data_IF_089084404610
#
_entry.id   IF_089084404610
#
_cell.length_a   1.000
_cell.length_b   1.000
_cell.length_c   1.000
_cell.angle_alpha   90.00
_cell.angle_beta   90.00
_cell.angle_gamma   90.00
#
_symmetry.space_group_name_H-M   'P 1'
#
loop_
_entity.id
_entity.type
_entity.pdbx_description
1 polymer ?
#
# COMPACT_ATOMS: atom_id res chain seq x y z
N UNK A 1 6.53 3.78 -4.13
CA UNK A 1 6.82 4.31 -5.04
C UNK A 1 6.34 5.65 -4.82
N UNK A 2 5.08 6.34 -5.00
CA UNK A 2 4.38 7.41 -4.45
C UNK A 2 5.00 7.98 -3.21
N UNK A 3 4.79 7.42 -2.41
CA UNK A 3 5.45 7.68 -0.99
C UNK A 3 7.23 8.31 -1.19
N UNK A 4 7.60 7.51 -1.57
CA UNK A 4 9.07 7.70 -1.74
C UNK A 4 9.14 8.93 -2.66
N UNK A 5 8.65 9.27 -3.37
CA UNK A 5 8.56 10.61 -4.40
C UNK A 5 8.17 11.89 -3.67
N UNK A 6 7.36 11.21 -2.43
CA UNK A 6 6.67 12.42 -1.97
C UNK A 6 7.84 12.98 -0.74
N UNK A 7 8.52 11.87 -0.08
CA UNK A 7 9.61 12.12 0.63
C UNK A 7 10.57 12.51 -0.36
N UNK A 8 11.42 12.44 -1.27
CA UNK A 8 12.65 12.93 -2.31
C UNK A 8 11.87 14.08 -2.44
N UNK A 9 10.97 14.75 -2.95
CA UNK A 9 10.18 16.19 -2.78
C UNK A 9 10.13 17.07 -2.05
N UNK A 10 9.89 16.65 -0.38
CA UNK A 10 10.12 17.16 0.61
C UNK A 10 11.54 17.23 1.58
N UNK A 11 12.38 16.51 0.63
CA UNK A 11 13.74 16.26 1.23
C UNK A 11 14.19 17.11 -0.08
N UNK A 12 13.82 17.56 -1.13
CA UNK A 12 14.15 18.62 -1.85
C UNK A 12 14.03 20.06 -1.95
N UNK A 13 12.85 20.17 -1.38
CA UNK A 13 12.26 21.33 -0.72
C UNK A 13 12.95 22.30 0.55
N UNK A 14 13.38 21.27 1.54
CA UNK A 14 14.69 21.90 2.21
C UNK A 14 15.93 21.60 1.99
N UNK A 15 16.43 21.38 1.33
CA UNK A 15 17.72 21.73 0.08
C UNK A 15 17.64 22.98 -0.58
N UNK A 16 16.49 23.98 -0.33
CA UNK A 16 16.29 24.50 -1.29
C UNK A 16 16.46 24.28 -3.04
N UNK A 17 16.47 23.39 -3.29
CA UNK A 17 16.26 22.82 -5.03
C UNK A 17 14.82 22.39 -5.13
N UNK A 18 14.41 23.79 -5.45
CA UNK A 18 13.18 23.85 -5.42
C UNK A 18 12.57 23.42 -6.95
N UNK A 19 13.15 23.67 -8.08
CA UNK A 19 12.75 23.34 -9.44
C UNK A 19 12.71 21.60 -9.28
N UNK A 20 13.83 20.96 -8.50
CA UNK A 20 13.55 19.38 -8.62
C UNK A 20 12.50 19.00 -7.53
N UNK A 21 12.14 19.77 -6.41
CA UNK A 21 10.82 19.85 -5.76
C UNK A 21 9.32 19.51 -7.06
N UNK A 22 9.57 20.22 -7.66
CA UNK A 22 8.58 21.05 -8.69
C UNK A 22 8.74 19.77 -9.66
N UNK A 23 9.36 18.94 -10.45
CA UNK A 23 9.85 17.66 -10.89
C UNK A 23 9.35 16.84 -10.15
N UNK A 24 9.39 15.89 -8.82
CA UNK A 24 8.92 15.44 -7.98
C UNK A 24 7.38 15.82 -8.29
N UNK A 25 7.02 16.99 -7.90
CA UNK A 25 5.40 16.99 -7.74
C UNK A 25 4.86 16.80 -8.87
N UNK A 26 5.39 17.04 -9.61
CA UNK A 26 4.40 16.80 -11.58
C UNK A 26 4.55 15.22 -11.84
N UNK A 27 5.77 14.83 -11.62
CA UNK A 27 5.53 13.05 -11.61
C UNK A 27 4.70 12.16 -10.42
N UNK A 28 4.59 12.80 -9.37
CA UNK A 28 3.81 12.04 -8.12
C UNK A 28 1.90 12.55 -9.20
N UNK A 29 1.95 13.87 -9.40
CA UNK A 29 0.41 13.76 -10.02
C UNK A 29 0.35 12.95 -11.46
N UNK A 30 1.54 12.82 -12.31
CA UNK A 30 0.83 11.57 -13.21
C UNK A 30 0.93 10.31 -13.48
N UNK A 31 2.02 9.63 -11.59
CA UNK A 31 1.17 8.96 -11.61
C UNK A 31 0.33 8.22 -10.55
N UNK A 32 -0.56 9.24 -9.88
CA UNK A 32 -1.92 9.00 -9.61
C UNK A 32 -2.58 8.71 -10.35
N UNK A 33 -2.36 9.50 -11.57
CA UNK A 33 -3.45 9.42 -12.99
C UNK A 33 -3.17 8.12 -13.32
N UNK A 34 -2.44 8.25 -13.59
CA UNK A 34 -1.68 6.06 -14.20
C UNK A 34 -2.51 5.25 -13.11
N UNK A 35 -2.35 5.52 -11.56
CA UNK A 35 -3.25 4.45 -10.92
C UNK A 35 -4.98 4.29 -11.19
N UNK A 36 -4.99 5.79 -11.49
CA UNK A 36 -6.57 5.87 -11.58
C UNK A 36 -6.79 5.25 -12.82
N UNK A 37 -6.28 5.55 -13.83
CA UNK A 37 -6.45 5.11 -15.52
C UNK A 37 -6.50 3.56 -14.82
N UNK A 38 -5.77 2.92 -14.54
CA UNK A 38 -5.39 1.74 -14.54
C UNK A 38 -6.56 0.89 -14.06
N UNK A 39 -7.10 1.25 -12.76
CA UNK A 39 -8.45 0.76 -11.74
C UNK A 39 -9.81 0.82 -12.78
N UNK A 40 -9.66 2.15 -13.44
CA UNK A 40 -10.73 1.84 -14.90
C UNK A 40 -10.29 1.06 -15.76
N UNK A 41 -9.47 1.11 -16.27
CA UNK A 41 -9.42 -0.16 -17.63
C UNK A 41 -9.74 -1.44 -16.92
N UNK A 42 -9.38 -1.86 -15.51
CA UNK A 42 -9.09 -2.98 -15.17
C UNK A 42 -10.95 -3.41 -14.76
N UNK A 43 -11.63 -2.44 -14.25
CA UNK A 43 -13.11 -2.68 -14.34
C UNK A 43 -13.83 -2.49 -15.41
N UNK A 44 -13.39 -1.84 -17.12
CA UNK A 44 -13.48 -1.87 -18.44
C UNK A 44 -13.43 -3.10 -18.51
N UNK A 45 -12.19 -3.68 -18.60
CA UNK A 45 -11.72 -4.95 -18.97
C UNK A 45 -12.77 -6.15 -18.22
N UNK A 46 -13.24 -6.00 -16.98
CA UNK A 46 -13.77 -6.79 -16.41
C UNK A 46 -15.52 -6.62 -17.17
N UNK A 47 -16.10 -6.33 -17.50
CA UNK A 47 -17.18 -5.33 -17.79
C UNK A 47 -17.40 -5.96 -19.74
N UNK A 48 -16.49 -5.84 -20.39
CA UNK A 48 -15.94 -6.45 -21.75
C UNK A 48 -16.16 -7.72 -22.19
N UNK A 49 -15.52 -8.76 -20.88
CA UNK A 49 -15.31 -9.54 -20.35
C UNK A 49 -16.74 -10.77 -20.59
N UNK A 50 -17.42 -10.03 -19.37
CA UNK A 50 -19.09 -10.58 -18.82
C UNK A 50 -19.74 -10.18 -20.31
N UNK A 51 -19.87 -8.93 -21.24
CA UNK A 51 -20.41 -9.26 -22.27
C UNK A 51 -20.08 -10.15 -23.63
N UNK A 52 -18.80 -10.60 -23.21
CA UNK A 52 -18.60 -12.02 -24.34
C UNK A 52 -17.55 -10.74 -25.53
N UNK A 53 -17.11 -9.77 -24.82
CA UNK A 53 -16.53 -8.84 -26.07
C UNK A 53 -14.71 -9.29 -25.91
N UNK A 54 -14.18 -9.92 -25.87
CA UNK A 54 -12.71 -10.16 -26.00
C UNK A 54 -12.13 -10.00 -26.36
N UNK A 55 -12.21 -9.39 -28.14
CA UNK A 55 -11.19 -8.71 -28.97
C UNK A 55 -11.02 -7.43 -27.22
N UNK A 56 -12.15 -6.71 -27.29
CA UNK A 56 -11.97 -5.38 -26.21
C UNK A 56 -11.29 -5.50 -25.39
N UNK A 57 -11.74 -7.00 -24.43
CA UNK A 57 -11.02 -7.08 -23.08
C UNK A 57 -9.41 -7.38 -23.52
N UNK A 58 -8.94 -7.66 -24.57
CA UNK A 58 -7.88 -8.63 -24.93
C UNK A 58 -6.77 -6.70 -24.74
N UNK A 59 -7.44 -6.31 -25.81
CA UNK A 59 -6.74 -4.35 -26.28
C UNK A 59 -6.45 -4.07 -24.88
N UNK A 60 -7.56 -4.00 -23.97
CA UNK A 60 -7.45 -3.02 -22.22
C UNK A 60 -6.89 -3.98 -22.17
N UNK A 61 -6.28 -5.02 -21.64
CA UNK A 61 -5.28 -6.15 -21.44
C UNK A 61 -3.73 -5.49 -21.66
N UNK A 62 -3.66 -5.01 -22.96
CA UNK A 62 -2.59 -4.91 -23.42
C UNK A 62 -2.09 -3.30 -22.81
N UNK A 63 -3.15 -2.74 -22.69
CA UNK A 63 -3.06 -0.90 -22.13
C UNK A 63 -2.67 -0.59 -20.74
N UNK A 64 -3.27 -2.20 -20.04
CA UNK A 64 -2.86 -2.26 -18.66
C UNK A 64 -1.46 -3.18 -18.25
N UNK A 65 -0.67 -3.39 -19.24
CA UNK A 65 0.70 -4.20 -19.09
C UNK A 65 1.46 -3.20 -19.69
N UNK A 66 1.14 -1.87 -20.19
CA UNK A 66 2.49 -0.74 -20.80
C UNK A 66 1.82 0.01 -19.32
N UNK A 67 1.16 0.03 -18.81
CA UNK A 67 0.68 1.28 -17.62
C UNK A 67 2.08 0.39 -16.60
N UNK A 68 1.79 -1.12 -16.02
CA UNK A 68 1.96 -1.79 -15.37
C UNK A 68 3.45 -1.25 -15.30
N UNK A 69 4.05 -1.36 -16.50
CA UNK A 69 5.07 -1.44 -17.02
C UNK A 69 6.13 -0.13 -16.53
N UNK A 70 5.42 1.04 -16.77
CA UNK A 70 5.89 2.16 -16.18
C UNK A 70 5.75 2.19 -14.88
N UNK A 71 5.16 1.84 -14.40
CA UNK A 71 4.73 1.22 -12.75
C UNK A 71 6.08 1.16 -11.95
N UNK A 72 6.36 -0.34 -12.37
CA UNK A 72 7.51 -0.84 -12.28
C UNK A 72 8.89 -0.15 -12.65
N UNK A 73 9.04 0.86 -13.19
CA UNK A 73 10.21 1.33 -13.51
C UNK A 73 11.03 2.01 -11.94
N UNK A 74 12.17 1.77 -12.29
CA UNK A 74 13.07 2.41 -11.08
C UNK A 74 12.85 4.05 -11.07
N UNK A 75 12.86 5.04 -10.03
CA UNK A 75 12.44 6.23 -9.53
C UNK A 75 13.11 7.43 -10.74
N UNK A 76 14.41 6.96 -11.29
CA UNK A 76 15.05 7.87 -12.21
C UNK A 76 14.51 7.91 -13.31
N UNK A 77 14.53 6.45 -13.96
CA UNK A 77 13.77 6.05 -15.48
C UNK A 77 12.31 7.01 -15.28
N UNK A 78 11.22 6.89 -14.11
CA UNK A 78 10.25 6.98 -13.65
C UNK A 78 10.12 8.84 -14.44
N UNK A 79 11.05 9.48 -13.43
CA UNK A 79 10.77 11.03 -13.35
C UNK A 79 11.28 11.38 -14.77
N UNK A 80 12.42 10.70 -15.97
CA UNK A 80 12.77 11.05 -17.18
C UNK A 80 11.39 10.79 -18.21
N UNK A 81 10.48 9.75 -18.01
CA UNK A 81 9.25 9.46 -18.49
C UNK A 81 8.19 9.95 -17.97
N UNK A 82 8.09 10.38 -16.90
CA UNK A 82 6.74 11.32 -16.23
C UNK A 82 6.78 13.03 -16.22
N UNK A 83 8.04 13.48 -16.66
CA UNK A 83 8.63 14.88 -16.63
C UNK A 83 9.10 15.50 -17.65
N UNK A 84 9.05 14.98 -18.94
CA UNK A 84 9.96 15.29 -19.84
C UNK A 84 10.20 16.62 -20.40
N UNK A 85 8.79 17.80 -20.15
CA UNK A 85 9.68 18.79 -20.27
C UNK A 85 10.34 19.59 -19.26
N UNK A 86 10.15 18.83 -18.05
CA UNK A 86 10.85 20.09 -16.56
C UNK A 86 12.47 19.35 -16.86
N UNK A 87 12.77 18.31 -17.28
CA UNK A 87 14.29 17.93 -17.35
C UNK A 87 15.29 18.37 -18.12
N UNK A 88 14.38 19.52 -19.24
CA UNK A 88 15.70 20.14 -20.11
C UNK A 88 15.50 21.34 -19.70
N UNK A 89 14.97 21.74 -18.69
CA UNK A 89 15.41 23.34 -18.20
C UNK A 89 16.40 23.83 -17.14
N UNK A 90 17.66 22.65 -17.22
CA UNK A 90 19.04 22.80 -15.99
C UNK A 90 19.61 23.84 -17.44
N UNK A 91 19.87 24.99 -16.46
CA UNK A 91 20.83 25.69 -17.25
C UNK A 91 22.29 25.18 -17.28
N UNK A 92 22.93 25.52 -18.67
CA UNK A 92 24.15 25.02 -18.75
C UNK A 92 24.91 25.76 -17.69
N UNK A 93 26.03 24.61 -17.04
CA UNK A 93 26.62 24.73 -15.90
C UNK A 93 27.78 25.98 -16.75
N UNK A 94 27.79 27.01 -15.64
CA UNK A 94 28.64 27.99 -15.90
C UNK A 94 30.06 27.50 -16.45
N UNK A 95 30.64 27.74 -17.50
CA UNK A 95 32.07 27.15 -17.76
C UNK A 95 33.05 27.83 -16.99
N UNK A 96 33.90 26.87 -16.45
CA UNK A 96 34.73 26.98 -15.64
C UNK A 96 36.08 28.67 -15.88
N UNK A 97 35.73 29.63 -15.22
CA UNK A 97 36.09 30.99 -15.13
C UNK A 97 37.55 30.23 -15.26
N UNK A 98 38.37 30.21 -15.92
CA UNK A 98 39.89 30.36 -15.92
C UNK A 98 40.66 31.35 -15.09
N UNK A 99 40.89 31.01 -13.85
CA UNK A 99 41.29 31.68 -12.91
C UNK A 99 43.36 31.75 -13.41
N UNK A 100 43.71 32.72 -13.39
CA UNK A 100 45.13 32.54 -13.39
C UNK A 100 45.87 31.70 -12.47
N UNK A 101 46.70 31.16 -12.95
CA UNK A 101 47.41 30.18 -12.21
C UNK A 101 48.68 30.94 -11.59
N UNK A 102 48.69 30.64 -10.18
CA UNK A 102 50.09 31.30 -9.51
C UNK A 102 51.02 30.29 -9.57
N UNK A 103 52.57 31.03 -9.74
CA UNK A 103 53.36 30.02 -10.00
C UNK A 103 54.04 28.95 -9.05
N UNK A 104 54.83 27.81 -8.82
CA UNK A 104 54.75 26.75 -8.25
C UNK A 104 56.14 27.23 -7.45
N UNK A 105 55.98 26.90 -6.38
CA UNK A 105 57.55 26.19 -5.62
C UNK A 105 57.56 24.79 -5.56
N UNK A 106 59.04 24.29 -5.71
CA UNK A 106 59.46 22.89 -5.66
C UNK A 106 59.74 22.48 -4.40
N UNK A 107 59.17 21.30 -4.47
CA UNK A 107 59.60 19.92 -3.30
C UNK A 107 60.51 19.40 -3.30
N UNK A 108 61.24 19.54 -1.70
CA UNK A 108 62.06 18.51 -1.25
C UNK A 108 62.61 17.12 -1.15
N UNK A 109 63.55 16.21 -1.79
CA UNK A 109 63.57 15.01 -1.94
C UNK A 109 63.75 14.17 -0.92
N UNK A 110 64.00 12.62 -1.35
CA UNK A 110 64.29 11.54 -0.44
C UNK A 110 64.28 10.92 0.96
N UNK A 111 63.71 9.72 1.11
CA UNK A 111 65.06 8.70 1.00
C UNK A 111 64.79 7.62 1.06
N UNK A 112 65.47 6.81 0.94
CA UNK A 112 65.92 5.16 0.60
C UNK A 112 65.81 4.68 2.01
N UNK A 113 65.38 3.33 2.33
CA UNK A 113 66.89 2.36 3.16
C UNK A 113 65.98 1.05 2.77
N UNK A 114 66.81 0.10 2.38
CA UNK A 114 66.79 -1.03 2.24
C UNK A 114 66.77 -2.20 3.36
N UNK A 115 65.91 -3.65 3.82
CA UNK A 115 66.80 -4.51 4.03
C UNK A 115 65.85 -5.76 3.61
N UNK A 116 66.33 -6.80 3.16
CA UNK A 116 66.58 -8.10 2.63
C UNK A 116 65.73 -9.26 3.58
N UNK A 117 65.84 -10.89 3.75
CA UNK A 117 64.39 -11.17 3.29
C UNK A 117 64.93 -12.78 4.53
N UNK A 118 63.54 -13.53 4.23
CA UNK A 118 63.57 -14.86 4.69
C UNK A 118 62.83 -15.64 3.97
N UNK A 119 63.25 -16.94 3.89
CA UNK A 119 62.74 -18.14 3.16
C UNK A 119 62.90 -19.52 3.97
N UNK A 120 62.67 -20.79 3.83
CA UNK A 120 61.20 -21.23 3.37
C UNK A 120 60.58 -22.49 4.29
N UNK A 121 59.68 -22.61 4.13
CA UNK A 121 59.19 -23.94 5.06
C UNK A 121 58.08 -24.59 3.82
N UNK A 122 58.33 -26.00 4.15
CA UNK A 122 57.41 -27.10 2.90
C UNK A 122 56.64 -27.69 3.74
N UNK A 123 55.57 -28.12 3.16
CA UNK A 123 54.93 -29.24 3.39
C UNK A 123 53.42 -29.38 2.57
N UNK A 124 53.32 -30.24 1.69
CA UNK A 124 53.55 -31.54 1.31
C UNK A 124 51.94 -32.41 2.03
N UNK A 125 51.47 -33.52 0.90
CA UNK A 125 50.36 -33.64 0.88
C UNK A 125 48.82 -33.61 1.19
N UNK A 126 47.82 -33.90 0.12
CA UNK A 126 47.51 -34.94 -0.82
C UNK A 126 46.10 -34.87 -1.40
N UNK A 127 45.57 -35.64 -2.09
CA UNK A 127 44.82 -36.37 -2.14
C UNK A 127 43.08 -37.11 -1.22
N UNK A 128 42.34 -36.93 -1.86
CA UNK A 128 41.53 -37.05 -3.02
C UNK A 128 39.73 -36.71 -2.64
N UNK A 129 39.13 -36.47 -3.91
CA UNK A 129 37.78 -36.40 -3.88
C UNK A 129 36.65 -37.75 -3.51
N UNK A 130 35.63 -37.47 -3.72
CA UNK A 130 34.51 -38.06 -3.87
C UNK A 130 33.20 -38.91 -2.83
N UNK A 131 32.00 -39.79 -2.61
CA UNK A 131 31.16 -39.40 -4.00
C UNK A 131 29.95 -39.25 -3.65
N UNK A 132 28.76 -38.47 -4.54
CA UNK A 132 27.68 -38.18 -4.90
C UNK A 132 27.06 -39.26 -4.85
N UNK A 133 25.97 -39.84 -3.95
CA UNK A 133 24.92 -40.63 -4.54
C UNK A 133 23.64 -40.29 -4.81
N UNK A 134 22.99 -40.62 -5.00
CA UNK A 134 21.36 -40.39 -6.09
C UNK A 134 20.62 -41.97 -6.05
N UNK A 135 19.64 -41.76 -4.96
CA UNK A 135 18.48 -42.51 -4.08
C UNK A 135 17.40 -41.93 -4.60
N UNK A 136 17.23 -42.40 -5.54
CA UNK A 136 15.87 -42.48 -5.90
C UNK A 136 14.62 -43.88 -5.15
N UNK A 137 13.76 -43.62 -4.53
CA UNK A 137 13.30 -44.51 -3.23
C UNK A 137 11.47 -44.27 -3.96
N UNK A 138 10.73 -44.81 -4.73
CA UNK A 138 9.48 -44.97 -4.85
C UNK A 138 8.51 -45.14 -3.27
N UNK A 139 7.34 -44.13 -2.93
CA UNK A 139 6.51 -44.61 -2.24
C UNK A 139 5.35 -44.73 -2.50
N UNK A 140 4.52 -45.85 -2.44
CA UNK A 140 3.18 -46.19 -3.09
C UNK A 140 1.95 -44.77 -2.45
N UNK A 141 1.43 -44.85 -3.41
CA UNK A 141 0.77 -43.25 -3.36
C UNK A 141 -0.74 -43.80 -2.37
N UNK A 142 -1.13 -42.65 -1.75
CA UNK A 142 -2.45 -42.80 -1.27
C UNK A 142 -3.58 -43.03 -2.00
N UNK A 143 -4.53 -43.61 -1.32
CA UNK A 143 -5.60 -44.43 -2.40
C UNK A 143 -6.47 -43.40 -2.16
N UNK A 144 -7.15 -42.73 -2.57
CA UNK A 144 -8.66 -41.97 -2.92
C UNK A 144 -9.60 -42.23 -2.11
N UNK A 145 -9.81 -42.20 -1.02
CA UNK A 145 -11.19 -42.53 -0.67
C UNK A 145 -12.28 -41.41 -0.73
N UNK A 146 -13.17 -41.49 -1.87
CA UNK A 146 -13.70 -40.60 -2.24
C UNK A 146 -15.38 -40.64 -0.93
N UNK A 147 -15.32 -39.45 -0.20
CA UNK A 147 -16.61 -39.52 0.88
C UNK A 147 -18.07 -39.53 -0.13
N UNK A 148 -18.90 -40.30 0.42
CA UNK A 148 -20.33 -40.60 -0.35
C UNK A 148 -21.22 -39.09 0.05
N UNK A 149 -21.53 -38.34 -0.37
CA UNK A 149 -22.18 -37.22 -0.05
C UNK A 149 -23.47 -37.55 0.69
N UNK A 150 -23.55 -36.40 1.99
CA UNK A 150 -24.22 -36.72 3.23
C UNK A 150 -25.63 -36.25 2.74
N UNK A 151 -26.46 -37.43 3.01
CA UNK A 151 -28.45 -37.28 3.07
C UNK A 151 -28.41 -35.91 3.78
N UNK A 152 -29.34 -35.61 2.68
CA UNK A 152 -29.94 -34.35 2.86
C UNK A 152 -31.34 -34.81 4.21
N UNK A 153 -31.34 -34.42 5.23
CA UNK A 153 -32.58 -34.78 6.29
C UNK A 153 -33.17 -33.54 6.13
N UNK A 154 -34.19 -33.54 5.92
CA UNK A 154 -35.53 -32.47 5.36
C UNK A 154 -35.75 -31.78 6.80
N UNK A 155 -35.63 -31.00 7.08
CA UNK A 155 -36.14 -29.38 8.22
C UNK A 155 -37.45 -30.36 8.67
N UNK A 156 -37.43 -30.29 10.25
CA UNK A 156 -39.05 -30.34 10.67
C UNK A 156 -40.03 -28.96 10.85
N UNK A 157 -41.20 -29.25 10.76
CA UNK A 157 -41.78 -28.46 10.65
C UNK A 157 -42.40 -27.29 11.36
N UNK A 158 -42.12 -25.87 11.08
CA UNK A 158 -42.40 -25.05 11.99
C UNK A 158 -43.78 -25.08 12.41
N UNK A 159 -43.66 -25.24 13.92
CA UNK A 159 -44.72 -25.05 14.25
C UNK A 159 -44.92 -23.56 15.08
N UNK A 160 -46.42 -22.68 14.55
CA UNK A 160 -45.94 -21.38 14.96
C UNK A 160 -46.53 -21.10 16.32
N UNK A 161 -45.20 -20.73 17.43
CA UNK A 161 -45.38 -20.52 18.63
C UNK A 161 -46.17 -19.19 18.62
N UNK A 162 -46.92 -18.72 19.85
CA UNK A 162 -47.71 -17.62 19.56
C UNK A 162 -47.21 -16.01 19.88
N UNK A 163 -47.20 -15.24 19.27
CA UNK A 163 -46.91 -14.22 19.89
C UNK A 163 -46.29 -13.57 21.65
N UNK A 164 -45.95 -13.50 22.04
CA UNK A 164 -45.19 -13.06 23.56
C UNK A 164 -44.75 -11.27 23.06
N UNK A 165 -45.76 -10.55 23.81
CA UNK A 165 -44.86 -8.64 24.26
C UNK A 165 -44.11 -9.11 24.69
N UNK A 166 -42.47 -8.22 24.59
CA UNK A 166 -41.30 -8.00 25.24
C UNK A 166 -41.89 -8.01 26.71
N UNK A 167 -42.67 -8.03 27.53
CA UNK A 167 -42.97 -8.31 28.88
C UNK A 167 -43.72 -9.64 29.22
N UNK A 168 -43.56 -10.92 28.44
CA UNK A 168 -44.11 -12.19 28.89
C UNK A 168 -45.15 -12.23 29.47
N UNK A 169 -46.55 -11.05 29.03
CA UNK A 169 -47.92 -11.59 29.93
C UNK A 169 -48.68 -12.21 28.65
N UNK A 170 -49.48 -12.87 29.25
CA UNK A 170 -50.32 -12.94 28.07
C UNK A 170 -51.41 -12.08 27.89
N UNK A 171 -51.48 -11.41 26.27
CA UNK A 171 -52.28 -10.88 25.55
C UNK A 171 -53.82 -11.25 25.86
N UNK A 172 -54.90 -10.37 26.89
CA UNK A 172 -56.10 -10.81 27.00
C UNK A 172 -56.65 -10.33 25.71
N UNK A 173 -57.91 -10.82 25.71
CA UNK A 173 -58.80 -10.18 24.45
C UNK A 173 -59.64 -8.98 24.49
N UNK A 174 -59.47 -8.10 25.54
CA UNK A 174 -60.17 -7.04 25.94
C UNK A 174 -59.84 -5.83 25.78
N UNK A 175 -58.56 -5.59 25.11
CA UNK A 175 -57.76 -4.66 24.25
C UNK A 175 -58.03 -4.57 23.16
N UNK A 176 -58.81 -5.55 22.21
CA UNK A 176 -58.82 -5.24 20.87
C UNK A 176 -60.34 -3.94 20.68
N UNK A 177 -60.10 -3.12 21.14
CA UNK A 177 -61.70 -2.73 20.89
C UNK A 177 -61.85 -0.98 21.98
N UNK A 178 -60.67 -0.54 21.65
CA UNK A 178 -60.97 1.35 21.70
C UNK A 178 -59.45 1.72 22.01
N UNK A 179 -59.51 3.11 21.23
CA UNK A 179 -58.42 3.78 21.02
C UNK A 179 -57.78 4.72 20.34
N UNK A 180 -58.50 5.70 19.55
CA UNK A 180 -58.21 6.63 19.01
C UNK A 180 -56.93 6.45 17.62
N UNK A 181 -57.09 6.54 16.18
CA UNK A 181 -56.84 7.37 15.38
C UNK A 181 -56.08 8.41 15.23
N UNK A 182 -55.24 8.69 15.81
CA UNK A 182 -54.23 9.80 15.19
C UNK A 182 -52.50 9.55 14.82
N UNK A 183 -52.72 9.95 13.40
CA UNK A 183 -52.17 9.73 12.31
C UNK A 183 -50.96 10.68 12.70
N UNK A 184 -49.84 9.89 13.39
CA UNK A 184 -48.69 10.41 13.64
C UNK A 184 -47.94 10.77 12.11
N UNK A 185 -48.22 12.14 11.52
CA UNK A 185 -47.05 12.52 10.01
C UNK A 185 -45.83 11.84 10.31
N UNK A 186 -45.40 11.09 9.36
CA UNK A 186 -43.66 10.80 9.08
C UNK A 186 -43.55 12.11 7.85
N UNK A 187 -42.81 13.16 8.40
CA UNK A 187 -42.46 14.03 7.73
C UNK A 187 -41.36 13.75 6.89
N UNK A 188 -41.42 12.92 5.62
CA UNK A 188 -41.38 11.99 4.40
C UNK A 188 -40.79 13.06 3.45
N UNK A 189 -39.53 13.28 3.53
CA UNK A 189 -39.47 13.76 2.03
C UNK A 189 -39.80 13.18 0.98
N UNK A 190 -40.75 13.53 0.18
CA UNK A 190 -41.31 12.50 -0.74
C UNK A 190 -40.54 12.37 -2.36
N UNK A 191 -39.91 11.74 -2.04
CA UNK A 191 -38.85 11.22 -3.34
C UNK A 191 -39.96 11.22 -4.30
N UNK A 192 -39.42 12.34 -5.16
CA UNK A 192 -40.91 12.68 -6.53
C UNK A 192 -40.48 11.30 -7.14
N UNK A 193 -40.62 10.41 -7.47
CA UNK A 193 -40.75 9.19 -8.60
C UNK A 193 -40.72 9.71 -9.93
N UNK A 194 -39.58 10.19 -10.98
CA UNK A 194 -39.74 10.84 -12.03
C UNK A 194 -40.30 10.35 -13.07
N UNK A 195 -41.29 10.75 -13.74
CA UNK A 195 -41.95 10.51 -14.64
C UNK A 195 -41.79 9.45 -15.59
N UNK A 196 -41.69 8.41 -16.22
CA UNK A 196 -41.41 7.83 -17.15
C UNK A 196 -40.56 8.61 -18.47
N UNK A 197 -41.75 10.13 -18.74
CA UNK A 197 -41.17 10.65 -19.70
C UNK A 197 -40.00 11.18 -19.03
N UNK A 198 -40.04 12.02 -18.21
CA UNK A 198 -38.97 12.71 -17.59
C UNK A 198 -37.48 11.75 -17.32
N UNK A 199 -37.70 10.67 -17.44
CA UNK A 199 -36.47 9.78 -17.55
C UNK A 199 -36.15 9.76 -18.89
N UNK A 200 -36.89 9.60 -19.99
CA UNK A 200 -36.81 9.75 -21.31
C UNK A 200 -36.03 10.91 -21.82
N UNK A 201 -36.38 11.94 -21.45
CA UNK A 201 -36.39 13.45 -22.04
C UNK A 201 -34.29 13.38 -21.10
N UNK A 202 -34.11 13.01 -19.81
CA UNK A 202 -33.17 12.74 -19.15
C UNK A 202 -31.90 12.04 -20.05
N UNK A 203 -32.11 11.37 -20.62
CA UNK A 203 -31.27 9.97 -21.05
C UNK A 203 -31.18 10.79 -22.64
N UNK A 204 -32.47 11.21 -23.26
CA UNK A 204 -31.94 11.70 -24.87
C UNK A 204 -31.26 13.34 -24.21
N UNK A 205 -31.15 13.94 -23.64
CA UNK A 205 -30.68 14.97 -23.41
C UNK A 205 -29.08 14.72 -23.07
N UNK A 206 -28.44 13.56 -22.60
CA UNK A 206 -27.47 12.76 -22.11
C UNK A 206 -26.95 12.13 -23.33
N UNK A 207 -27.50 11.41 -24.29
CA UNK A 207 -27.26 11.49 -25.92
C UNK A 207 -26.79 12.52 -26.55
N UNK A 208 -27.72 13.28 -26.36
CA UNK A 208 -27.28 14.48 -27.36
C UNK A 208 -25.89 15.38 -26.97
N UNK A 209 -25.92 15.70 -25.13
CA UNK A 209 -24.29 16.15 -24.97
C UNK A 209 -23.57 15.74 -25.12
N UNK A 210 -23.36 14.08 -25.38
CA UNK A 210 -22.24 13.16 -25.58
C UNK A 210 -22.25 13.03 -27.09
N UNK A 211 -22.71 13.25 -27.92
CA UNK A 211 -22.34 13.96 -29.63
C UNK A 211 -22.39 14.90 -29.49
N UNK A 212 -22.37 16.13 -29.21
CA UNK A 212 -22.04 16.85 -29.02
C UNK A 212 -20.22 17.17 -28.65
N UNK A 213 -19.90 15.96 -27.58
CA UNK A 213 -18.51 16.27 -26.80
C UNK A 213 -17.60 15.48 -28.03
N UNK A 214 -18.00 14.87 -28.69
CA UNK A 214 -17.29 13.72 -29.46
C UNK A 214 -17.08 14.67 -31.01
N UNK A 215 -18.14 15.68 -31.36
CA UNK A 215 -18.31 16.51 -32.64
C UNK A 215 -17.00 17.88 -32.03
N UNK A 216 -17.10 18.37 -30.91
CA UNK A 216 -15.80 19.35 -30.30
C UNK A 216 -14.74 18.50 -30.23
N UNK A 217 -14.22 16.97 -29.77
CA UNK A 217 -13.07 16.47 -29.69
C UNK A 217 -12.68 16.02 -31.29
N UNK A 218 -13.01 15.49 -32.12
CA UNK A 218 -13.32 15.56 -33.51
C UNK A 218 -12.66 16.58 -34.32
N UNK A 219 -13.27 17.74 -33.96
CA UNK A 219 -12.82 19.04 -34.44
C UNK A 219 -11.36 19.72 -33.88
N UNK A 220 -11.46 19.29 -32.30
CA UNK A 220 -10.19 19.76 -31.71
C UNK A 220 -8.63 19.10 -32.13
N UNK A 221 -9.21 17.50 -32.45
CA UNK A 221 -8.03 16.72 -33.21
C UNK A 221 -7.77 16.83 -34.46
N UNK A 222 -8.37 17.28 -35.21
CA UNK A 222 -8.57 18.16 -36.76
C UNK A 222 -7.55 19.77 -37.03
N UNK A 223 -7.62 20.49 -35.66
CA UNK A 223 -7.21 21.84 -35.30
C UNK A 223 -5.43 21.17 -35.02
N UNK A 224 -5.77 20.23 -33.94
CA UNK A 224 -4.02 19.95 -33.46
C UNK A 224 -3.56 19.39 -34.91
N UNK A 225 -3.90 18.59 -35.59
CA UNK A 225 -3.17 17.77 -37.11
C UNK A 225 -2.86 18.73 -37.63
N UNK A 226 -3.81 20.19 -38.34
CA UNK A 226 -3.22 21.17 -38.91
C UNK A 226 -2.05 22.40 -38.37
N UNK A 227 -1.97 22.34 -37.05
CA UNK A 227 -1.25 23.04 -36.28
C UNK A 227 0.42 22.45 -36.67
N UNK A 228 0.11 21.26 -36.25
CA UNK A 228 1.01 20.12 -36.88
C UNK A 228 2.09 20.07 -37.83
N UNK A 229 0.74 20.57 -38.98
CA UNK A 229 1.15 20.53 -40.62
C UNK A 229 1.80 21.72 -40.87
N UNK A 230 1.34 22.26 -40.25
CA UNK A 230 1.92 24.29 -40.31
C UNK A 230 3.25 24.35 -39.95
N UNK A 231 3.78 23.49 -38.44
CA UNK A 231 4.66 23.48 -38.07
C UNK A 231 5.52 22.89 -38.88
N UNK A 232 5.49 22.00 -39.38
CA UNK A 232 6.63 21.11 -40.44
C UNK A 232 6.89 21.68 -41.28
N UNK A 233 6.02 23.15 -42.40
CA UNK A 233 6.04 23.60 -43.30
C UNK A 233 7.12 24.51 -43.49
N UNK A 234 8.08 24.55 -42.82
CA UNK A 234 9.31 25.77 -42.67
C UNK A 234 10.23 25.44 -43.16
N UNK A 235 10.42 25.97 -44.81
CA UNK A 235 11.75 26.32 -45.28
C UNK A 235 12.68 25.16 -46.20
N UNK A 236 12.94 25.21 -47.25
CA UNK A 236 14.14 24.31 -47.96
C UNK A 236 15.13 24.74 -47.03
N UNK A 237 16.27 24.49 -46.56
CA UNK A 237 17.57 23.81 -46.49
C UNK A 237 18.41 23.94 -47.23
N UNK A 238 19.06 24.13 -47.74
CA UNK A 238 20.50 24.38 -48.97
C UNK A 238 20.81 23.04 -48.48
N UNK A 239 21.48 22.43 -49.66
CA UNK A 239 22.68 21.27 -49.77
C UNK A 239 24.07 21.62 -49.19
N UNK A 240 24.54 21.49 -48.40
CA UNK A 240 26.12 20.91 -48.27
C UNK A 240 26.29 19.84 -49.06
N UNK A 241 27.91 20.14 -49.58
CA UNK A 241 28.55 18.85 -50.10
C UNK A 241 29.40 17.55 -48.97
N UNK A 242 29.15 16.41 -49.41
CA UNK A 242 30.04 15.59 -48.59
C UNK A 242 31.61 15.39 -48.36
N UNK A 243 32.48 15.52 -47.15
CA UNK A 243 33.57 15.00 -46.88
C UNK A 243 33.52 13.91 -46.85
N UNK A 244 35.01 12.88 -47.43
CA UNK A 244 35.25 11.70 -47.25
C UNK A 244 35.88 10.83 -46.20
N UNK A 245 35.19 9.51 -46.03
CA UNK A 245 36.08 9.09 -44.98
C UNK A 245 37.31 8.55 -45.39
N UNK A 246 37.99 7.79 -44.56
CA UNK A 246 39.36 7.25 -44.71
C UNK A 246 38.96 5.73 -43.90
N UNK A 247 39.75 4.64 -44.17
CA UNK A 247 39.09 3.72 -43.78
C UNK A 247 40.02 2.33 -42.65
N UNK A 248 39.40 1.33 -42.44
CA UNK A 248 39.92 0.39 -42.06
C UNK A 248 40.62 0.24 -40.60
N UNK A 249 40.74 -0.84 -40.08
CA UNK A 249 40.13 -2.35 -40.17
C UNK A 249 39.67 -2.96 -38.57
N UNK A 250 38.70 -4.23 -39.06
CA UNK A 250 38.63 -5.55 -38.35
C UNK A 250 39.29 -6.11 -36.48
N UNK A 251 38.97 -6.01 -36.23
CA UNK A 251 38.70 -7.83 -35.21
C UNK A 251 38.17 -7.97 -34.10
N UNK A 252 37.65 -8.78 -33.19
CA UNK A 252 37.40 -9.84 -32.60
C UNK A 252 36.98 -9.21 -31.10
N UNK A 253 35.97 -9.82 -30.70
CA UNK A 253 35.17 -10.09 -29.21
C UNK A 253 36.38 -10.03 -28.06
N UNK A 254 36.18 -9.61 -26.51
CA UNK A 254 34.98 -10.19 -26.13
C UNK A 254 34.72 -9.26 -24.98
N UNK A 255 33.45 -9.51 -23.70
CA UNK A 255 34.54 -9.41 -22.56
C UNK A 255 33.56 -10.48 -21.42
N UNK A 256 34.19 -10.77 -20.51
CA UNK A 256 33.50 -11.28 -19.36
C UNK A 256 35.13 -11.11 -18.03
N UNK A 257 34.60 -10.29 -17.01
CA UNK A 257 35.22 -10.02 -15.89
C UNK A 257 35.42 -8.98 -14.83
N UNK A 258 33.92 -8.78 -13.82
CA UNK A 258 34.63 -8.25 -12.63
C UNK A 258 35.94 -7.82 -12.11
N UNK A 259 35.61 -6.44 -11.69
CA UNK A 259 36.53 -6.29 -10.35
C UNK A 259 36.09 -4.95 -10.20
N UNK A 260 35.75 -4.52 -8.45
CA UNK A 260 35.29 -4.19 -7.85
C UNK A 260 36.80 -2.53 -7.64
N UNK A 261 36.26 -1.78 -6.96
CA UNK A 261 37.21 -1.00 -5.92
C UNK A 261 36.80 0.95 -6.09
N UNK A 262 37.21 1.61 -4.89
CA UNK A 262 36.95 1.34 -3.67
C UNK A 262 36.35 2.96 -2.85
N UNK A 263 35.87 3.15 -2.01
CA UNK A 263 35.26 3.95 -1.22
C UNK A 263 35.89 4.64 -0.16
N UNK A 264 36.19 6.10 -0.06
CA UNK A 264 36.83 6.52 0.67
C UNK A 264 36.74 7.08 1.84
N UNK A 265 36.97 6.97 3.45
CA UNK A 265 37.51 6.79 4.30
C UNK A 265 36.16 7.88 5.30
N UNK A 266 36.05 7.72 6.61
CA UNK A 266 35.77 8.17 7.80
C UNK A 266 36.54 8.84 8.37
N UNK A 267 36.44 9.98 9.23
CA UNK A 267 36.99 10.91 10.22
C UNK A 267 37.44 10.45 11.50
N UNK A 268 38.12 10.28 12.28
CA UNK A 268 38.98 9.81 13.60
C UNK A 268 38.15 10.01 14.46
N UNK A 269 38.39 9.19 15.38
CA UNK A 269 37.94 9.11 17.07
C UNK A 269 37.95 9.96 17.98
N UNK A 270 36.75 10.71 18.06
CA UNK A 270 36.94 11.19 20.20
C UNK A 270 36.86 10.29 21.09
N UNK A 271 37.74 9.90 21.91
CA UNK A 271 37.65 9.33 23.37
C UNK A 271 36.22 9.61 24.34
N UNK A 272 35.80 8.34 24.78
CA UNK A 272 34.90 8.06 25.23
C UNK A 272 34.94 8.66 26.71
N UNK A 273 34.12 9.32 27.54
CA UNK A 273 34.26 9.42 29.35
C UNK A 273 33.83 7.83 29.45
N UNK A 274 34.33 7.48 30.67
CA UNK A 274 34.24 6.40 31.48
C UNK A 274 32.57 6.92 32.32
N UNK A 275 31.75 6.69 31.73
CA UNK A 275 30.73 6.19 32.82
C UNK A 275 30.24 5.45 33.73
N UNK A 276 31.21 5.44 34.69
CA UNK A 276 30.86 5.18 35.98
C UNK A 276 29.78 4.00 36.11
N UNK A 277 29.24 2.86 35.75
CA UNK A 277 28.47 1.19 36.41
C UNK A 277 27.95 1.87 37.78
N UNK A 278 27.09 2.95 37.95
CA UNK A 278 26.10 2.53 39.16
C UNK A 278 24.99 1.66 38.81
N UNK A 279 24.73 1.00 38.88
CA UNK A 279 23.80 -0.35 38.71
C UNK A 279 22.37 0.03 39.26
N UNK A 280 21.86 0.73 38.62
CA UNK A 280 20.48 0.60 38.09
C UNK A 280 19.95 -0.57 37.51
N UNK A 281 18.90 -1.70 38.04
CA UNK A 281 18.86 -2.51 37.97
C UNK A 281 17.63 -2.27 37.33
N UNK A 282 17.35 -1.93 35.86
CA UNK A 282 16.33 -1.20 35.12
C UNK A 282 15.51 -2.64 34.84
N UNK A 283 14.68 -3.06 34.74
CA UNK A 283 13.45 -3.76 35.13
C UNK A 283 12.99 -3.73 33.54
N UNK A 284 14.13 -4.28 32.45
CA UNK A 284 14.17 -4.58 31.24
C UNK A 284 13.28 -5.96 30.93
N UNK A 285 12.32 -5.71 29.98
CA UNK A 285 11.35 -7.23 29.97
C UNK A 285 12.30 -8.10 29.08
N UNK A 286 12.16 -9.51 29.85
CA UNK A 286 12.91 -10.35 29.47
C UNK A 286 13.30 -10.43 28.08
N UNK A 287 14.39 -10.42 27.58
CA UNK A 287 14.65 -10.73 25.98
C UNK A 287 13.74 -12.26 25.49
N UNK A 288 13.84 -11.35 24.26
CA UNK A 288 12.41 -12.39 23.42
C UNK A 288 11.44 -12.51 24.20
N UNK A 289 11.18 -12.36 24.92
CA UNK A 289 9.60 -12.31 25.08
C UNK A 289 8.80 -10.75 24.81
N UNK A 290 7.33 -11.24 24.07
CA UNK A 290 6.49 -10.12 23.73
C UNK A 290 5.40 -9.59 24.87
N UNK A 291 5.77 -8.43 24.73
CA UNK A 291 5.38 -7.53 25.62
C UNK A 291 3.98 -7.11 25.80
N UNK A 292 3.41 -7.53 25.05
CA UNK A 292 1.47 -7.53 24.69
C UNK A 292 0.81 -9.16 25.08
N UNK A 293 1.56 -10.05 25.25
CA UNK A 293 0.99 -11.30 25.48
C UNK A 293 1.42 -11.88 26.33
N UNK A 294 3.18 -11.80 26.29
CA UNK A 294 3.71 -12.73 27.44
C UNK A 294 4.83 -13.81 26.53
N UNK A 295 3.57 -14.17 24.85
CA UNK A 295 4.93 -15.06 24.42
C UNK A 295 6.79 -15.33 24.98
N UNK A 296 7.02 -16.41 24.88
CA UNK A 296 8.33 -16.17 24.81
C UNK A 296 8.36 -16.72 23.46
N UNK A 297 9.88 -15.84 22.77
CA UNK A 297 10.38 -16.59 21.33
C UNK A 297 11.50 -17.01 21.91
N UNK A 298 11.94 -18.28 20.80
CA UNK A 298 13.40 -18.58 20.77
C UNK A 298 14.44 -17.90 20.57
N UNK A 299 13.90 -16.60 19.36
CA UNK A 299 15.23 -16.26 18.74
C UNK A 299 14.22 -14.98 18.50
N UNK A 300 15.07 -13.72 17.55
CA UNK A 300 14.66 -13.01 17.70
C UNK A 300 13.50 -12.78 16.22
N UNK A 301 13.70 -13.89 15.42
CA UNK A 301 13.08 -13.76 13.97
C UNK A 301 11.55 -14.49 14.42
N UNK A 302 11.89 -15.34 15.02
CA UNK A 302 10.21 -16.33 15.73
C UNK A 302 9.71 -15.01 16.69
N UNK A 303 10.20 -13.79 17.56
CA UNK A 303 9.25 -12.44 18.31
C UNK A 303 9.17 -12.08 17.14
N UNK A 304 9.89 -11.89 15.89
CA UNK A 304 9.38 -10.84 14.89
C UNK A 304 8.21 -11.15 14.01
N UNK A 305 8.32 -12.84 13.96
CA UNK A 305 6.65 -13.59 13.27
C UNK A 305 5.97 -13.09 14.55
N UNK A 306 5.68 -13.30 15.55
CA UNK A 306 4.88 -13.39 16.40
C UNK A 306 4.13 -12.00 16.44
N UNK A 307 4.88 -11.12 16.42
CA UNK A 307 4.51 -9.63 16.15
C UNK A 307 3.85 -9.30 15.29
N UNK A 308 4.14 -10.03 13.66
CA UNK A 308 3.54 -9.54 12.32
C UNK A 308 2.33 -10.48 12.56
N UNK A 309 2.39 -11.69 12.75
CA UNK A 309 1.34 -12.49 12.30
C UNK A 309 0.22 -12.91 13.95
N UNK A 310 1.44 -13.73 14.45
CA UNK A 310 0.61 -14.25 15.65
C UNK A 310 0.63 -13.72 16.79
N UNK A 311 0.54 -12.68 17.32
CA UNK A 311 0.67 -12.07 18.16
C UNK A 311 -1.24 -11.96 18.17
N UNK A 312 -1.78 -12.22 19.36
CA UNK A 312 -3.48 -12.00 19.88
C UNK A 312 -3.81 -10.96 19.97
N UNK A 313 -3.40 -10.02 20.59
CA UNK A 313 -3.42 -9.06 21.04
C UNK A 313 -3.05 -7.77 19.98
N UNK A 314 -2.53 -8.07 19.27
CA UNK A 314 -2.42 -7.04 17.86
C UNK A 314 -3.01 -7.44 16.64
N UNK A 315 -3.39 -6.26 15.96
CA UNK A 315 -4.53 -6.67 14.14
C UNK A 315 -3.52 -5.66 13.75
N UNK A 316 -4.15 -5.84 12.40
CA UNK A 316 -3.68 -5.22 11.05
C UNK A 316 -5.26 -4.23 10.80
N UNK A 317 -4.64 -2.92 10.61
CA UNK A 317 -5.77 -2.11 10.22
C UNK A 317 -6.43 -2.30 8.70
N UNK A 318 -7.55 -1.98 9.10
CA UNK A 318 -8.01 -2.55 7.65
C UNK A 318 -8.16 -1.62 6.34
N UNK A 319 -7.77 -0.48 7.35
CA UNK A 319 -7.24 0.64 5.56
C UNK A 319 -5.94 1.19 5.45
N UNK A 320 -4.73 0.90 6.20
CA UNK A 320 -3.35 1.15 5.98
C UNK A 320 -2.47 0.06 6.21
N UNK A 321 -3.11 -1.04 6.95
CA UNK A 321 -2.66 -2.40 7.00
C UNK A 321 -1.29 -2.51 8.12
N UNK A 322 -1.17 -1.31 8.75
CA UNK A 322 -0.52 -1.20 10.16
C UNK A 322 -0.94 -1.93 11.40
N UNK A 323 0.10 -2.99 11.56
CA UNK A 323 -0.28 -3.70 12.54
C UNK A 323 0.24 -2.51 13.96
N UNK A 324 -0.97 -2.65 14.89
CA UNK A 324 -1.47 -1.65 16.06
C UNK A 324 -1.96 -2.87 16.90
N UNK A 325 -1.91 -2.28 18.28
CA UNK A 325 -2.39 -3.05 19.34
C UNK A 325 -4.56 -3.32 19.24
N UNK A 326 -4.65 -3.94 19.41
CA UNK A 326 -6.77 -4.34 19.04
C UNK A 326 -7.15 -3.31 19.86
N UNK A 327 -6.85 -2.96 21.53
CA UNK A 327 -7.54 -2.09 21.92
C UNK A 327 -7.70 -0.60 21.64
N UNK A 328 -6.51 -0.20 21.07
CA UNK A 328 -6.11 0.80 20.16
C UNK A 328 -6.66 1.09 19.09
N UNK A 329 -6.99 -0.43 18.06
CA UNK A 329 -7.61 0.24 16.98
C UNK A 329 -7.91 1.38 16.70
N UNK A 330 -9.62 1.59 17.19
CA UNK A 330 -10.70 2.39 17.09
C UNK A 330 -9.47 4.06 17.07
N UNK A 331 -8.95 4.19 18.18
CA UNK A 331 -8.11 5.40 18.52
C UNK A 331 -7.22 5.52 17.03
N UNK A 332 -6.59 4.69 16.90
CA UNK A 332 -5.57 4.48 15.42
C UNK A 332 -6.46 5.20 14.62
N UNK A 333 -7.52 4.57 14.03
CA UNK A 333 -8.06 4.47 12.93
C UNK A 333 -8.89 6.37 12.83
N UNK A 334 -9.30 6.92 13.81
CA UNK A 334 -9.90 8.09 13.70
C UNK A 334 -8.73 9.18 14.12
N UNK A 335 -7.13 8.85 14.50
CA UNK A 335 -6.12 10.10 14.55
C UNK A 335 -5.29 10.07 13.78
N UNK A 336 -4.68 8.57 13.89
CA UNK A 336 -2.96 8.17 13.01
C UNK A 336 -3.17 7.84 11.95
N UNK A 337 -4.06 7.21 11.53
CA UNK A 337 -4.35 6.04 10.35
C UNK A 337 -4.38 6.98 9.05
N UNK A 338 -3.23 6.85 8.35
CA UNK A 338 -3.08 7.43 6.81
C UNK A 338 -4.46 7.20 6.22
N UNK A 339 -5.40 6.54 6.07
CA UNK A 339 -6.35 6.47 5.18
C UNK A 339 -7.61 7.45 5.60
N UNK A 340 -7.70 7.38 6.33
CA UNK A 340 -8.54 8.02 7.22
C UNK A 340 -8.06 9.39 7.48
N UNK A 341 -6.96 10.00 6.89
CA UNK A 341 -6.76 11.60 6.90
C UNK A 341 -6.66 11.93 5.64
N UNK A 342 -6.54 11.20 4.81
CA UNK A 342 -6.97 11.48 3.40
C UNK A 342 -8.13 11.94 2.58
N UNK A 343 -7.96 13.06 2.52
CA UNK A 343 -9.62 13.94 1.89
C UNK A 343 -10.20 13.06 0.80
N UNK A 344 -9.47 12.61 0.12
CA UNK A 344 -10.13 11.80 -1.15
C UNK A 344 -11.13 10.65 -0.82
N UNK A 345 -10.69 10.00 0.22
CA UNK A 345 -11.13 8.67 1.29
C UNK A 345 -12.70 8.86 1.12
N UNK A 346 -13.18 8.00 0.79
CA UNK A 346 -14.98 7.85 0.29
C UNK A 346 -15.67 8.41 1.99
N UNK A 347 -14.84 7.16 3.00
CA UNK A 347 -15.70 7.18 4.60
C UNK A 347 -15.02 7.57 5.31
N UNK A 348 -15.08 8.75 5.73
CA UNK A 348 -14.16 9.09 7.62
C UNK A 348 -14.82 8.58 8.70
N UNK A 349 -13.76 7.89 9.92
CA UNK A 349 -14.60 7.61 10.96
C UNK A 349 -14.06 8.54 12.18
N UNK A 350 -15.01 8.28 13.01
CA UNK A 350 -15.06 8.93 14.18
C UNK A 350 -15.50 8.27 15.49
N UNK A 351 -15.38 8.45 16.78
CA UNK A 351 -15.62 8.07 17.78
C UNK A 351 -16.92 8.05 18.85
N UNK A 352 -17.39 7.01 19.01
CA UNK A 352 -18.74 7.67 19.29
C UNK A 352 -18.35 7.95 20.90
N UNK A 353 -18.70 9.08 21.40
CA UNK A 353 -18.72 10.00 22.61
C UNK A 353 -18.68 8.61 24.08
N UNK A 354 -19.76 7.81 23.57
CA UNK A 354 -20.49 6.68 24.82
C UNK A 354 -20.29 6.07 24.92
N UNK A 355 -19.60 4.69 23.51
CA UNK A 355 -19.41 3.85 23.19
C UNK A 355 -18.15 3.84 23.33
N UNK A 356 -17.72 5.05 22.34
CA UNK A 356 -16.39 4.73 21.88
C UNK A 356 -16.29 3.79 20.72
N UNK A 357 -16.89 3.45 19.92
CA UNK A 357 -16.88 2.42 18.72
C UNK A 357 -16.62 3.36 17.71
N UNK A 358 -16.10 2.70 16.62
CA UNK A 358 -15.86 3.57 15.53
C UNK A 358 -16.84 3.72 14.33
N UNK A 359 -17.43 5.19 14.20
CA UNK A 359 -18.54 4.90 13.32
C UNK A 359 -18.26 6.02 12.67
N UNK A 360 -18.79 5.38 11.10
CA UNK A 360 -18.34 6.29 9.80
C UNK A 360 -19.37 7.91 10.58
N UNK A 361 -18.64 8.87 9.87
CA UNK A 361 -18.91 9.94 10.23
C UNK A 361 -20.38 10.74 10.12
N UNK A 362 -20.41 10.16 8.47
CA UNK A 362 -22.24 10.27 8.54
C UNK A 362 -23.04 9.91 9.11
N UNK A 363 -22.87 8.93 10.09
CA UNK A 363 -23.98 7.99 10.77
C UNK A 363 -23.75 8.47 12.61
N UNK A 364 -22.74 9.36 12.50
CA UNK A 364 -22.25 9.61 13.72
C UNK A 364 -22.94 10.36 14.76
N UNK A 365 -24.04 10.85 14.18
CA UNK A 365 -24.83 11.79 14.96
C UNK A 365 -26.05 11.20 15.26
N UNK A 366 -26.33 10.16 14.31
CA UNK A 366 -27.56 9.14 14.45
C UNK A 366 -27.45 8.68 15.42
N UNK A 367 -26.03 7.46 15.27
CA UNK A 367 -25.89 6.85 16.20
C UNK A 367 -25.68 7.62 17.63
N UNK A 368 -24.93 8.56 17.91
CA UNK A 368 -24.72 9.14 19.54
C UNK A 368 -26.22 9.00 20.40
N UNK A 369 -27.36 9.75 18.85
CA UNK A 369 -28.55 9.53 19.85
C UNK A 369 -29.32 9.13 20.06
N UNK A 370 -29.37 7.40 19.18
CA UNK A 370 -29.68 6.34 19.85
C UNK A 370 -28.61 5.30 20.51
N UNK A 371 -27.38 5.80 20.60
CA UNK A 371 -26.85 4.99 21.62
C UNK A 371 -26.87 5.06 23.05
N UNK A 372 -27.31 3.71 23.70
CA UNK A 372 -27.73 3.80 24.83
C UNK A 372 -26.76 2.98 25.69
N UNK A 373 -25.38 2.80 25.20
CA UNK A 373 -24.03 1.99 25.80
C UNK A 373 -23.00 3.44 26.49
N UNK A 374 -23.32 3.30 27.76
CA UNK A 374 -22.30 4.15 28.00
C UNK A 374 -21.13 4.25 29.07
N UNK A 375 -20.25 3.85 28.13
CA UNK A 375 -18.66 3.39 28.88
C UNK A 375 -18.27 3.62 30.60
N UNK A 376 -17.74 3.26 31.46
CA UNK A 376 -17.39 3.26 33.04
C UNK A 376 -15.69 4.02 32.08
N UNK A 377 -14.47 4.78 33.23
CA UNK A 377 -13.97 4.64 33.04
C UNK A 377 -12.88 4.18 32.66
N UNK A 378 -12.80 2.42 33.47
CA UNK A 378 -12.30 1.32 33.14
C UNK A 378 -12.94 0.23 32.38
N UNK A 379 -14.12 0.89 31.78
CA UNK A 379 -14.72 -0.25 30.55
C UNK A 379 -14.20 -0.30 29.41
N UNK A 380 -14.37 -1.39 28.80
CA UNK A 380 -13.84 -1.07 27.00
C UNK A 380 -14.64 -1.99 26.41
N UNK A 381 -14.78 -1.51 24.92
CA UNK A 381 -15.10 -2.12 24.09
C UNK A 381 -14.67 -2.75 23.44
N UNK A 382 -14.85 -3.97 23.03
CA UNK A 382 -13.73 -4.63 21.80
C UNK A 382 -14.14 -4.33 20.64
N UNK A 383 -12.71 -4.28 19.47
CA UNK A 383 -13.43 -3.39 18.29
C UNK A 383 -13.41 -4.31 17.29
N UNK A 384 -13.35 -5.25 17.60
CA UNK A 384 -13.35 -6.60 16.30
C UNK A 384 -14.94 -7.26 16.77
N UNK A 385 -15.00 -7.56 18.26
CA UNK A 385 -16.58 -8.41 17.94
C UNK A 385 -17.55 -7.61 18.69
N UNK A 386 -17.38 -6.00 19.07
CA UNK A 386 -18.40 -5.24 19.96
C UNK A 386 -19.28 -5.62 21.21
N UNK A 387 -18.40 -6.51 22.12
CA UNK A 387 -18.42 -7.21 23.22
C UNK A 387 -18.18 -6.15 24.23
N UNK A 388 -18.97 -5.96 24.74
CA UNK A 388 -18.36 -5.01 26.45
C UNK A 388 -17.73 -5.66 27.20
N UNK A 389 -16.49 -5.34 27.98
CA UNK A 389 -15.61 -5.70 28.48
C UNK A 389 -15.44 -4.83 29.70
N UNK A 390 -14.70 -5.57 31.16
CA UNK A 390 -14.75 -5.11 32.27
C UNK A 390 -13.95 -3.93 32.64
N UNK A 391 -13.16 -4.26 32.03
CA UNK A 391 -11.47 -3.90 32.22
C UNK A 391 -10.05 -3.92 31.22
N UNK A 392 -9.69 -3.13 31.37
CA UNK A 392 -8.30 -3.98 30.21
C UNK A 392 -7.40 -5.22 30.85
N UNK A 393 -7.64 -5.70 31.59
CA UNK A 393 -7.63 -7.18 32.31
C UNK A 393 -8.20 -8.18 31.27
N UNK A 394 -10.16 -7.86 31.36
CA UNK A 394 -10.85 -8.57 31.20
C UNK A 394 -10.32 -8.24 29.35
N UNK A 395 -10.31 -7.48 28.74
CA UNK A 395 -9.88 -7.00 27.37
C UNK A 395 -8.36 -8.16 27.09
N UNK A 396 -7.58 -8.19 27.91
CA UNK A 396 -6.77 -8.76 27.54
C UNK A 396 -6.42 -10.66 27.58
N UNK A 397 -7.33 -11.16 28.35
CA UNK A 397 -8.52 -11.96 28.76
C UNK A 397 -8.55 -12.59 27.33
N UNK A 398 -10.00 -11.51 27.15
CA UNK A 398 -10.38 -11.62 25.79
C UNK A 398 -9.81 -11.91 24.35
N UNK A 399 -8.70 -11.26 24.39
CA UNK A 399 -7.87 -11.46 22.98
C UNK A 399 -7.06 -12.69 23.10
N UNK A 400 -6.23 -13.14 24.49
CA UNK A 400 -5.42 -14.34 24.49
C UNK A 400 -5.68 -15.58 25.19
N UNK A 401 -6.97 -15.50 25.79
CA UNK A 401 -7.29 -16.88 26.53
C UNK A 401 -8.81 -17.64 25.94
N UNK A 402 -9.06 -18.85 27.08
CA UNK A 402 -10.35 -19.04 26.55
C UNK A 402 -11.26 -19.13 25.35
N UNK A 403 -12.69 -18.52 25.35
CA UNK A 403 -13.09 -18.61 23.86
C UNK A 403 -13.16 -17.61 22.79
N UNK A 404 -12.53 -16.59 23.57
CA UNK A 404 -11.76 -15.76 22.86
C UNK A 404 -12.85 -15.21 22.34
N UNK A 405 -12.06 -13.28 21.47
CA UNK A 405 -12.56 -12.85 20.79
C UNK A 405 -13.21 -13.75 19.33
N UNK A 406 -14.38 -13.67 19.00
CA UNK A 406 -14.96 -14.84 17.71
C UNK A 406 -14.29 -13.46 16.37
N UNK A 407 -14.16 -12.87 16.67
CA UNK A 407 -14.15 -11.55 15.43
C UNK A 407 -12.64 -11.23 15.25
N UNK A 408 -11.48 -12.22 16.37
CA UNK A 408 -9.88 -11.96 16.03
C UNK A 408 -9.17 -12.82 15.22
N UNK A 409 -8.48 -12.90 14.03
CA UNK A 409 -8.47 -13.26 12.65
C UNK A 409 -7.56 -14.22 13.29
N UNK A 410 -6.64 -13.42 14.38
CA UNK A 410 -5.11 -14.36 14.65
C UNK A 410 -5.08 -15.66 15.77
N UNK A 411 -6.86 -15.58 16.43
CA UNK A 411 -7.09 -17.05 17.32
C UNK A 411 -8.27 -17.72 16.63
N UNK A 412 -9.30 -16.68 15.95
CA UNK A 412 -10.41 -17.43 15.39
C UNK A 412 -9.50 -18.45 13.95
N UNK A 413 -9.86 -19.89 13.87
CA UNK A 413 -9.61 -20.14 12.77
C UNK A 413 -10.53 -20.84 11.66
N UNK A 414 -11.85 -20.15 12.20
CA UNK A 414 -12.80 -19.87 10.82
C UNK A 414 -12.62 -18.63 10.09
N UNK A 415 -11.75 -17.29 10.89
CA UNK A 415 -11.52 -16.57 10.28
C UNK A 415 -9.85 -16.33 9.79
N UNK A 416 -9.24 -17.40 9.81
CA UNK A 416 -7.58 -17.34 9.29
C UNK A 416 -7.89 -18.38 8.15
N UNK A 417 -8.56 -18.33 6.99
CA UNK A 417 -9.29 -19.16 5.97
C UNK A 417 -9.33 -18.06 4.37
N UNK A 418 -9.52 -16.49 5.25
CA UNK A 418 -9.69 -15.84 3.95
C UNK A 418 -8.57 -15.06 4.08
#
# INVERSE_FOLDING_TARGET
MIVTLNIKKTEAAENEEYLKADIYKAAVTNLRALTDTLEELEIRKRKAAQAEMYRAAHDMNLEIKEIQTILDMDDETLLHTLAPEMATVMPPKPKPVVQPVAPAMPAPQANEVASLPMSPGQGGAGYAPLPQDPGSVGGPGPSMVTPAPPKVVPPPPIVSDGGLNPFGQPITQEEMQMGDSRPIKPTGMAAFALSEEDKLQIAEEHRLRAEQKKRELKELARQRRAALKAAQGGGPLGVLPPTPQPAVPSMTQPPRQMVAKPQPAHPEARPEPDVMNDGEEEGGFPVGMCHFCLYQSKDESDLRRHLLVDCPCLCCCPACERVVETPCLPEHMVAECAANQDPNTPVHFDLCPKCRQMIPDILVQDHVSNCTVVLTDIQVMCPLCNELLKDGEDALTHYTEGRGCRANPRTNPELLQR
#
